data_IF_448990325083
#
_entry.id   IF_448990325083
#
_cell.length_a   1.000
_cell.length_b   1.000
_cell.length_c   1.000
_cell.angle_alpha   90.00
_cell.angle_beta   90.00
_cell.angle_gamma   90.00
#
_symmetry.space_group_name_H-M   'P 1'
#
loop_
_entity.id
_entity.type
_entity.pdbx_description
1 polymer ?
#
# COMPACT_ATOMS: atom_id res chain seq x y z
N UNK A 1 -4.57 34.73 8.63
CA UNK A 1 -5.27 33.56 9.60
C UNK A 1 -5.07 31.81 9.35
N UNK A 2 -4.18 31.19 9.46
CA UNK A 2 -3.96 29.91 8.50
C UNK A 2 -5.62 29.54 9.01
N UNK A 3 -6.23 29.05 8.31
CA UNK A 3 -7.23 28.57 8.23
C UNK A 3 -7.33 27.07 8.80
N UNK A 4 -8.13 26.13 9.89
CA UNK A 4 -7.54 25.44 10.02
C UNK A 4 -8.33 24.49 8.93
N UNK A 5 -7.71 22.99 9.47
CA UNK A 5 -8.02 21.75 8.06
C UNK A 5 -9.31 21.78 7.80
N UNK A 6 -9.71 21.42 6.58
CA UNK A 6 -11.60 21.47 6.32
C UNK A 6 -12.09 20.46 7.03
N UNK A 7 -13.30 20.44 8.10
CA UNK A 7 -13.69 19.71 9.14
C UNK A 7 -14.09 18.60 8.21
N UNK A 8 -14.68 18.23 7.03
CA UNK A 8 -14.87 17.00 6.56
C UNK A 8 -13.97 16.09 6.01
N UNK A 9 -13.08 16.83 5.36
CA UNK A 9 -11.40 15.78 5.11
C UNK A 9 -11.51 15.59 6.83
N UNK A 10 -10.95 16.07 7.46
CA UNK A 10 -10.70 15.69 9.03
C UNK A 10 -11.67 14.56 9.52
N UNK A 11 -12.70 14.86 9.29
CA UNK A 11 -13.98 13.31 9.68
C UNK A 11 -13.83 12.63 8.91
N UNK A 12 -13.33 12.54 7.53
CA UNK A 12 -13.35 11.37 6.17
C UNK A 12 -12.35 10.51 7.03
N UNK A 13 -10.86 11.12 7.25
CA UNK A 13 -9.92 10.51 7.54
C UNK A 13 -10.53 9.84 8.73
N UNK A 14 -10.60 10.34 9.86
CA UNK A 14 -11.23 9.43 11.03
C UNK A 14 -12.15 8.20 10.87
N UNK A 15 -13.03 8.53 9.74
CA UNK A 15 -14.54 7.23 9.30
C UNK A 15 -13.33 6.27 8.97
N UNK A 16 -12.24 6.87 8.02
CA UNK A 16 -11.41 5.60 7.18
C UNK A 16 -10.18 4.81 8.12
N UNK A 17 -9.69 5.74 9.10
CA UNK A 17 -9.53 4.71 10.12
C UNK A 17 -10.41 4.19 11.52
N UNK A 18 -11.20 3.88 11.07
CA UNK A 18 -12.30 3.14 11.62
C UNK A 18 -12.96 1.68 10.84
N UNK A 19 -12.54 2.00 9.63
CA UNK A 19 -12.96 1.68 8.64
C UNK A 19 -14.53 1.74 8.18
N UNK A 20 -15.14 3.21 8.39
CA UNK A 20 -16.79 3.53 7.84
C UNK A 20 -15.81 3.76 6.22
N UNK A 21 -15.55 3.17 5.56
CA UNK A 21 -15.24 3.67 4.08
C UNK A 21 -16.74 4.09 3.52
N UNK A 22 -17.65 3.69 3.13
CA UNK A 22 -18.71 4.13 3.11
C UNK A 22 -19.42 5.33 3.30
N UNK A 23 -19.60 6.00 5.01
CA UNK A 23 -19.36 6.65 5.69
C UNK A 23 -18.90 7.87 5.04
N UNK A 24 -17.37 7.70 5.05
CA UNK A 24 -16.21 8.48 4.76
C UNK A 24 -16.44 9.12 3.45
N UNK A 25 -16.64 8.22 2.08
CA UNK A 25 -17.22 8.34 0.58
C UNK A 25 -18.69 9.47 1.18
N UNK A 26 -18.89 9.52 1.52
CA UNK A 26 -20.36 10.03 1.41
C UNK A 26 -20.35 11.51 2.53
N UNK A 27 -19.18 11.64 3.45
CA UNK A 27 -18.86 13.01 3.74
C UNK A 27 -17.66 13.58 2.62
N UNK A 28 -17.19 12.55 1.65
CA UNK A 28 -16.24 13.55 0.67
C UNK A 28 -16.78 13.78 -0.33
N UNK A 29 -18.22 13.09 -0.63
CA UNK A 29 -18.92 13.91 -2.04
C UNK A 29 -19.53 15.47 -1.84
N UNK A 30 -19.17 16.12 -0.43
CA UNK A 30 -20.49 16.99 0.03
C UNK A 30 -19.68 18.29 0.03
N UNK A 31 -18.00 17.66 -0.49
CA UNK A 31 -17.29 18.46 -0.97
C UNK A 31 -17.55 19.12 -2.59
N UNK A 32 -18.35 20.53 -2.88
CA UNK A 32 -18.18 20.49 -4.48
C UNK A 32 -16.99 21.42 -4.51
N UNK A 33 -16.48 21.07 -5.51
CA UNK A 33 -14.93 21.40 -6.02
C UNK A 33 -13.98 21.52 -5.23
N UNK A 34 -13.71 20.14 -4.49
CA UNK A 34 -12.70 20.32 -3.65
C UNK A 34 -11.17 21.13 -4.10
N UNK A 35 -11.00 20.95 -5.56
CA UNK A 35 -9.55 21.47 -6.11
C UNK A 35 -9.47 23.23 -5.95
N UNK A 36 -11.10 23.71 -5.88
CA UNK A 36 -11.38 25.04 -5.75
C UNK A 36 -11.25 25.78 -4.25
N UNK A 37 -11.59 24.88 -3.46
CA UNK A 37 -12.39 24.89 -2.40
C UNK A 37 -11.80 24.44 -0.79
N UNK A 38 -10.73 23.78 -1.39
CA UNK A 38 -9.99 23.16 -0.01
C UNK A 38 -8.39 24.04 -0.06
N UNK A 39 -7.50 23.73 0.61
CA UNK A 39 -5.84 23.96 0.82
C UNK A 39 -5.14 23.00 0.05
N UNK A 40 -4.25 23.38 -0.40
CA UNK A 40 -3.37 21.97 -1.10
C UNK A 40 -3.15 20.96 -0.30
N UNK A 41 -3.02 21.35 1.05
CA UNK A 41 -2.80 20.63 2.03
C UNK A 41 -4.32 19.21 2.48
N UNK A 42 -4.90 19.71 2.45
CA UNK A 42 -6.48 19.48 2.75
C UNK A 42 -6.94 18.33 1.26
N UNK A 43 -7.09 19.27 -0.18
CA UNK A 43 -7.06 18.46 -1.23
C UNK A 43 -6.46 17.13 -1.43
N UNK A 44 -4.68 17.69 -1.04
CA UNK A 44 -3.71 16.36 -1.28
C UNK A 44 -4.50 14.99 -0.15
N UNK A 45 -4.96 15.48 1.09
CA UNK A 45 -5.63 14.59 1.82
C UNK A 45 -6.97 14.08 1.34
N UNK A 46 -7.82 14.70 0.45
CA UNK A 46 -8.81 14.56 0.21
C UNK A 46 -8.97 13.25 -0.91
N UNK A 47 -7.80 13.48 -2.25
CA UNK A 47 -7.19 12.80 -3.40
C UNK A 47 -6.85 11.64 -2.73
N UNK A 48 -5.87 11.25 -1.40
CA UNK A 48 -5.57 10.29 -1.00
C UNK A 48 -6.52 9.47 -0.52
N UNK A 49 -7.42 9.77 0.06
CA UNK A 49 -8.52 8.99 1.18
C UNK A 49 -9.71 8.69 0.26
N UNK A 50 -10.05 9.65 -0.70
CA UNK A 50 -10.76 9.28 -1.72
C UNK A 50 -10.42 7.53 -2.43
N UNK A 51 -8.87 7.86 -3.07
CA UNK A 51 -8.34 7.21 -3.22
C UNK A 51 -8.41 5.34 -2.79
N UNK A 52 -8.11 6.07 -1.61
CA UNK A 52 -7.83 4.67 -0.67
C UNK A 52 -9.14 3.63 -0.28
N UNK A 53 -10.45 4.47 -0.30
CA UNK A 53 -11.50 4.43 -0.37
C UNK A 53 -11.94 3.25 -1.81
N UNK A 54 -11.84 3.96 -2.74
CA UNK A 54 -11.67 3.63 -4.18
C UNK A 54 -10.67 1.69 -3.78
N UNK A 55 -9.39 2.00 -3.54
CA UNK A 55 -8.96 0.99 -3.16
C UNK A 55 -9.40 -0.35 -2.65
N UNK A 56 -10.35 -0.03 -1.63
CA UNK A 56 -10.74 -0.81 -0.08
C UNK A 56 -11.95 -1.45 -0.76
N UNK A 57 -12.90 -0.50 -1.86
CA UNK A 57 -13.61 -1.57 -2.68
C UNK A 57 -13.93 -1.70 -3.73
N UNK A 58 -12.33 -2.45 -4.40
CA UNK A 58 -11.80 -2.47 -5.61
C UNK A 58 -12.39 -1.70 -6.94
N UNK A 59 -12.06 -0.92 -6.72
CA UNK A 59 -12.54 -0.02 -7.48
C UNK A 59 -11.74 1.14 -8.49
N UNK A 60 -10.45 0.86 -7.92
CA UNK A 60 -9.39 1.72 -8.80
C UNK A 60 -9.46 1.56 -9.97
N UNK A 61 -9.51 2.87 -10.97
CA UNK A 61 -9.89 3.08 -12.29
C UNK A 61 -8.96 3.83 -12.77
N UNK A 62 -8.69 4.59 -14.26
CA UNK A 62 -7.41 5.04 -14.76
C UNK A 62 -7.82 6.63 -14.61
N UNK A 63 -8.89 6.90 -14.04
CA UNK A 63 -9.33 8.50 -13.53
C UNK A 63 -9.00 8.36 -12.16
N UNK A 64 -8.72 7.79 -11.54
CA UNK A 64 -7.85 7.26 -10.11
C UNK A 64 -6.37 7.83 -10.35
N UNK A 65 -5.70 7.64 -11.14
CA UNK A 65 -4.04 8.00 -11.25
C UNK A 65 -4.46 9.63 -11.69
N UNK A 66 -5.06 10.27 -12.19
CA UNK A 66 -5.18 11.60 -12.34
C UNK A 66 -5.70 12.21 -10.82
N UNK A 67 -6.43 11.68 -9.62
CA UNK A 67 -6.77 11.78 -9.11
C UNK A 67 -5.43 11.96 -7.10
N UNK A 68 -4.62 10.64 -8.14
CA UNK A 68 -3.59 10.59 -6.40
C UNK A 68 -2.61 11.49 -6.78
N UNK A 69 -2.19 11.91 -8.23
CA UNK A 69 -1.07 12.84 -8.50
C UNK A 69 -0.95 14.04 -7.42
N UNK A 70 -2.13 15.11 -7.01
CA UNK A 70 -1.73 16.15 -5.94
C UNK A 70 -1.49 15.66 -4.60
N UNK A 71 -2.04 14.52 -4.34
CA UNK A 71 -1.45 13.30 -3.01
C UNK A 71 0.07 13.25 -3.30
N UNK A 72 0.46 12.41 -4.38
CA UNK A 72 1.36 12.10 -4.01
C UNK A 72 3.10 13.31 -4.13
N UNK A 73 2.35 14.34 -4.97
CA UNK A 73 3.23 15.31 -5.05
C UNK A 73 3.09 16.25 -3.89
N UNK A 74 2.53 16.46 -3.04
CA UNK A 74 2.03 17.53 -1.65
C UNK A 74 3.03 16.59 -0.56
N UNK A 75 2.81 15.05 0.17
CA UNK A 75 3.28 14.83 0.58
C UNK A 75 4.79 14.33 0.42
N UNK A 76 5.71 13.79 -0.58
CA UNK A 76 6.20 13.46 -1.08
C UNK A 76 7.42 14.74 -1.00
N UNK A 77 6.99 16.23 -1.52
CA UNK A 77 7.47 17.51 -1.17
C UNK A 77 7.73 18.11 0.67
N UNK A 78 6.28 17.80 1.16
CA UNK A 78 6.08 18.03 2.33
C UNK A 78 7.08 17.29 3.66
N UNK A 79 7.24 16.18 2.78
CA UNK A 79 8.12 15.24 3.80
C UNK A 79 7.41 14.39 4.83
N UNK A 80 6.15 14.69 4.71
CA UNK A 80 5.15 13.86 5.19
C UNK A 80 5.17 11.80 4.82
N UNK A 81 5.94 11.76 5.25
CA UNK A 81 6.13 10.31 5.27
C UNK A 81 5.26 9.21 5.46
N UNK A 82 4.27 9.48 6.00
CA UNK A 82 3.38 8.62 6.63
C UNK A 82 2.37 8.82 5.32
N UNK A 83 1.74 9.79 4.92
CA UNK A 83 0.89 9.81 3.47
C UNK A 83 1.61 9.79 2.44
N UNK A 84 3.00 10.19 2.30
CA UNK A 84 3.22 9.86 0.73
C UNK A 84 3.56 8.27 0.70
N UNK A 85 3.97 7.68 1.59
CA UNK A 85 4.09 6.13 1.71
C UNK A 85 2.65 5.64 1.17
N UNK A 86 1.28 6.22 1.86
CA UNK A 86 -0.19 5.86 1.74
C UNK A 86 -0.28 5.81 -0.17
N UNK A 87 -0.25 6.80 -0.36
CA UNK A 87 -0.52 7.65 -1.57
C UNK A 87 0.01 6.91 -2.65
N UNK A 88 1.50 6.44 -2.48
CA UNK A 88 2.53 5.85 -3.09
C UNK A 88 1.89 4.27 -2.70
N UNK A 89 1.47 3.81 -1.91
CA UNK A 89 1.05 2.50 -2.15
C UNK A 89 -0.15 2.30 -2.87
N UNK A 90 -0.97 2.86 -2.61
CA UNK A 90 -2.54 3.27 -3.35
C UNK A 90 -1.77 3.13 -5.25
N UNK A 91 -1.37 4.28 -5.18
CA UNK A 91 -0.48 4.61 -6.72
C UNK A 91 -0.34 2.99 -7.20
N UNK A 92 0.51 2.39 -6.73
CA UNK A 92 1.26 0.90 -6.94
C UNK A 92 -0.11 0.15 -7.34
N UNK A 93 -0.89 -0.18 -6.52
CA UNK A 93 -1.99 -0.83 -6.24
C UNK A 93 -2.77 -0.60 -8.05
N UNK A 94 -2.89 0.94 -7.77
CA UNK A 94 -3.62 1.28 -9.60
C UNK A 94 -2.88 0.76 -10.56
N UNK A 95 -1.54 0.71 -10.41
CA UNK A 95 -0.42 0.63 -11.55
C UNK A 95 -0.20 -1.07 -12.29
N UNK A 96 -0.78 -1.87 -10.99
CA UNK A 96 -0.97 -3.12 -10.88
C UNK A 96 -1.88 -3.61 -11.40
N UNK A 97 -2.85 -2.75 -11.09
CA UNK A 97 -4.63 -3.17 -11.40
C UNK A 97 -4.32 -2.94 -13.36
N UNK A 98 -3.97 -1.92 -13.73
CA UNK A 98 -3.79 -1.19 -15.13
C UNK A 98 -2.78 -2.10 -15.62
N UNK A 99 -2.48 -3.04 -14.99
CA UNK A 99 -1.08 -4.08 -15.67
C UNK A 99 0.14 -3.05 -16.23
N UNK A 100 0.17 -2.63 -15.42
CA UNK A 100 1.65 -1.57 -15.63
C UNK A 100 2.45 -1.64 -14.90
N UNK A 101 3.07 -2.73 -14.78
CA UNK A 101 3.64 -3.90 -13.63
C UNK A 101 5.19 -2.95 -13.27
N UNK A 102 5.61 -2.38 -14.06
CA UNK A 102 6.93 -1.50 -14.23
C UNK A 102 6.95 -0.51 -13.14
N UNK A 103 6.02 0.36 -13.47
CA UNK A 103 5.33 1.31 -12.78
C UNK A 103 4.64 0.86 -11.18
N UNK A 104 4.35 -0.01 -11.25
CA UNK A 104 3.66 -0.81 -9.91
C UNK A 104 4.85 -0.82 -8.84
N UNK A 105 5.70 -1.34 -9.72
CA UNK A 105 7.45 -1.70 -9.19
C UNK A 105 8.24 -0.53 -8.29
N UNK A 106 8.59 0.77 -9.26
CA UNK A 106 8.54 2.00 -8.93
C UNK A 106 8.06 2.52 -7.83
N UNK A 107 6.67 2.54 -7.70
CA UNK A 107 5.48 2.77 -6.80
C UNK A 107 5.33 2.30 -5.03
N UNK A 108 5.94 1.32 -5.33
CA UNK A 108 6.30 -0.01 -4.02
C UNK A 108 7.69 0.86 -4.12
N UNK A 109 8.50 0.60 -4.78
CA UNK A 109 10.01 0.64 -4.15
C UNK A 109 9.99 2.45 -3.99
N UNK A 110 9.45 3.13 -3.66
CA UNK A 110 9.37 4.61 -3.15
C UNK A 110 8.48 4.54 -2.03
N UNK A 111 7.61 3.93 -1.92
CA UNK A 111 6.41 3.59 -0.72
C UNK A 111 7.79 2.97 0.77
N UNK A 112 8.35 1.82 -0.08
CA UNK A 112 9.62 0.97 0.84
C UNK A 112 10.45 2.49 1.38
N UNK A 113 10.73 3.38 0.64
CA UNK A 113 12.21 4.40 1.03
C UNK A 113 11.18 5.22 2.60
N UNK A 114 9.83 4.86 2.29
CA UNK A 114 9.41 6.56 3.25
C UNK A 114 9.15 5.43 4.45
N UNK A 115 9.46 4.15 4.55
CA UNK A 115 8.82 3.37 5.82
C UNK A 115 10.12 3.05 6.31
N UNK A 116 11.53 3.59 5.65
CA UNK A 116 12.77 2.91 5.93
C UNK A 116 12.70 4.03 7.77
N UNK A 117 13.08 3.31 9.12
CA UNK A 117 13.15 3.71 9.81
C UNK A 117 11.63 3.92 10.88
N UNK A 118 11.01 3.92 10.19
CA UNK A 118 9.47 4.37 10.76
C UNK A 118 8.91 3.58 11.71
N UNK A 119 9.70 2.16 12.35
CA UNK A 119 9.10 1.14 12.41
C UNK A 119 7.48 0.21 12.29
N UNK A 120 7.08 0.76 11.13
CA UNK A 120 5.75 0.25 10.81
C UNK A 120 6.02 -1.15 10.06
N UNK A 121 5.76 -2.10 10.94
CA UNK A 121 6.68 -3.45 10.33
C UNK A 121 5.06 -4.17 9.64
N UNK A 122 3.86 -3.10 10.08
CA UNK A 122 2.79 -3.80 9.20
C UNK A 122 2.79 -3.66 7.57
N UNK A 123 2.80 -2.44 7.38
CA UNK A 123 3.12 -1.75 6.21
C UNK A 123 4.64 -2.30 5.42
N UNK A 124 5.66 -2.44 6.17
CA UNK A 124 6.91 -3.20 5.62
C UNK A 124 6.40 -4.36 4.84
N UNK A 125 5.92 -5.19 6.11
CA UNK A 125 5.31 -6.79 5.51
C UNK A 125 4.53 -6.30 4.19
N UNK A 126 3.19 -5.49 4.23
CA UNK A 126 2.29 -5.82 2.98
C UNK A 126 3.23 -4.62 2.06
N UNK A 127 3.84 -3.98 1.79
CA UNK A 127 4.90 -3.71 0.46
C UNK A 127 5.42 -4.29 0.13
N UNK A 128 6.62 -5.24 1.04
CA UNK A 128 7.16 -6.47 0.69
C UNK A 128 6.42 -7.13 -0.21
N UNK A 129 5.30 -7.95 0.43
CA UNK A 129 4.75 -8.85 -0.39
C UNK A 129 4.01 -8.60 -1.17
N UNK A 130 3.82 -7.23 -1.32
CA UNK A 130 3.16 -6.99 -2.78
C UNK A 130 4.55 -6.73 -4.11
N UNK A 131 5.60 -6.08 -3.86
CA UNK A 131 7.30 -6.77 -4.54
C UNK A 131 7.36 -7.92 -4.86
N UNK A 132 6.78 -8.86 -3.59
CA UNK A 132 6.92 -10.35 -4.42
C UNK A 132 6.00 -10.54 -5.30
N UNK A 133 4.85 -10.09 -5.43
CA UNK A 133 3.71 -10.49 -6.19
C UNK A 133 4.19 -9.87 -7.64
N UNK A 134 5.01 -8.54 -7.31
CA UNK A 134 5.16 -7.68 -9.14
C UNK A 134 6.52 -8.65 -9.48
N UNK A 135 7.04 -9.32 -8.97
CA UNK A 135 8.29 -9.80 -8.95
C UNK A 135 7.82 -10.94 -10.32
N UNK A 136 6.69 -12.02 -9.24
CA UNK A 136 6.15 -13.01 -9.82
C UNK A 136 5.42 -12.90 -10.60
N UNK A 137 4.62 -12.00 -11.24
CA UNK A 137 4.06 -11.63 -12.84
C UNK A 137 4.74 -11.14 -13.53
N UNK A 138 6.47 -11.08 -13.12
CA UNK A 138 7.28 -10.73 -14.44
C UNK A 138 8.32 -11.85 -14.20
N UNK A 139 8.02 -13.00 -14.01
CA UNK A 139 9.04 -14.12 -13.91
C UNK A 139 10.11 -13.77 -12.58
N UNK A 140 10.56 -12.81 -12.03
CA UNK A 140 11.62 -12.38 -11.53
C UNK A 140 11.70 -13.35 -10.21
N UNK A 141 11.52 -14.55 -10.17
CA UNK A 141 11.62 -15.76 -8.72
C UNK A 141 12.32 -15.22 -7.85
N UNK A 142 13.71 -14.57 -8.29
CA UNK A 142 14.79 -14.30 -7.15
C UNK A 142 14.02 -12.56 -6.82
N UNK A 143 13.71 -12.35 -7.42
CA UNK A 143 12.86 -10.96 -6.43
C UNK A 143 12.01 -11.74 -5.89
N UNK A 144 10.67 -12.49 -6.21
CA UNK A 144 9.59 -12.94 -5.13
C UNK A 144 10.57 -13.31 -3.77
N UNK A 145 11.59 -14.03 -3.74
CA UNK A 145 12.34 -14.55 -2.87
C UNK A 145 12.45 -13.29 -1.65
N UNK A 146 13.79 -12.97 -2.40
CA UNK A 146 13.99 -11.58 -1.84
C UNK A 146 13.04 -11.22 -0.16
N UNK A 147 11.99 -10.40 -1.69
CA UNK A 147 10.53 -9.31 -1.10
C UNK A 147 10.31 -9.94 -0.13
N UNK A 148 9.73 -11.71 -0.31
CA UNK A 148 9.10 -12.65 0.49
C UNK A 148 9.64 -12.61 1.95
N UNK A 149 11.19 -12.78 1.76
CA UNK A 149 12.08 -12.84 3.24
C UNK A 149 12.18 -11.77 3.77
N UNK A 150 12.08 -10.27 3.24
CA UNK A 150 11.76 -9.45 3.94
C UNK A 150 10.20 -8.83 4.75
N UNK A 151 9.35 -9.66 3.94
CA UNK A 151 7.91 -9.13 4.32
C UNK A 151 8.18 -10.32 5.40
N UNK A 152 8.76 -11.70 5.59
CA UNK A 152 8.22 -12.52 6.97
C UNK A 152 9.76 -11.77 8.09
N UNK A 153 10.20 -11.21 8.07
CA UNK A 153 11.40 -10.36 9.26
C UNK A 153 10.16 -9.46 9.63
N UNK A 154 9.57 -8.46 8.72
CA UNK A 154 8.34 -7.63 9.22
C UNK A 154 7.74 -8.13 10.53
N UNK A 155 7.00 -9.01 9.74
CA UNK A 155 6.07 -10.68 10.21
C UNK A 155 6.30 -10.84 11.76
N UNK A 156 7.65 -11.55 11.62
CA UNK A 156 8.11 -12.00 12.91
C UNK A 156 8.54 -10.79 13.80
N UNK A 157 9.01 -9.34 13.48
CA UNK A 157 8.76 -8.23 14.41
C UNK A 157 7.30 -8.19 15.08
N UNK A 158 6.35 -8.25 14.48
CA UNK A 158 5.51 -7.84 14.85
C UNK A 158 4.80 -9.22 15.87
N UNK A 159 5.50 -10.08 16.13
CA UNK A 159 5.00 -11.15 16.85
C UNK A 159 3.38 -11.89 16.21
N UNK A 160 3.20 -11.75 14.96
CA UNK A 160 1.99 -11.97 14.34
C UNK A 160 2.37 -13.66 13.28
N UNK A 161 1.49 -14.73 14.13
CA UNK A 161 1.39 -15.86 13.40
C UNK A 161 0.54 -15.92 12.00
N UNK A 162 -0.31 -14.66 12.01
CA UNK A 162 -0.87 -14.92 10.72
C UNK A 162 -0.10 -14.67 9.06
N UNK A 163 0.77 -13.07 10.24
CA UNK A 163 1.82 -13.04 8.89
C UNK A 163 2.89 -13.77 8.73
N UNK A 164 3.32 -13.81 9.99
CA UNK A 164 4.43 -15.59 9.36
C UNK A 164 4.00 -16.37 8.88
N UNK A 165 3.20 -16.81 8.91
CA UNK A 165 2.71 -17.99 8.19
C UNK A 165 2.41 -17.83 6.45
N UNK A 166 1.87 -16.26 6.15
CA UNK A 166 1.48 -15.85 4.94
C UNK A 166 2.83 -15.60 4.21
N UNK A 167 3.64 -15.00 5.24
CA UNK A 167 5.42 -15.09 4.34
C UNK A 167 5.81 -16.55 3.79
N UNK A 168 5.63 -17.59 4.69
CA UNK A 168 6.10 -18.57 4.88
C UNK A 168 5.41 -19.30 3.23
N UNK A 169 4.24 -19.66 3.30
CA UNK A 169 3.86 -19.87 2.35
C UNK A 169 4.06 -18.94 0.71
N UNK A 170 4.57 -17.56 1.10
CA UNK A 170 5.23 -16.60 0.00
C UNK A 170 6.50 -17.12 0.01
N UNK A 171 7.57 -17.46 0.49
CA UNK A 171 8.30 -17.75 0.46
C UNK A 171 8.53 -19.62 -0.08
N UNK A 172 7.78 -20.62 0.50
CA UNK A 172 7.98 -21.83 -0.60
C UNK A 172 6.98 -21.34 -2.02
N UNK A 173 6.19 -20.44 -2.32
CA UNK A 173 5.59 -20.11 -3.52
C UNK A 173 7.09 -19.55 -4.07
N UNK A 174 7.71 -19.29 -3.80
CA UNK A 174 9.40 -18.66 -4.63
C UNK A 174 10.41 -20.12 -4.76
N UNK A 175 9.72 -20.70 -3.96
CA UNK A 175 11.22 -21.89 -4.30
C UNK A 175 10.42 -22.97 -5.33
N UNK A 176 9.27 -22.78 -5.29
CA UNK A 176 8.76 -23.91 -6.03
C UNK A 176 8.56 -23.65 -7.61
N UNK A 177 8.46 -22.19 -7.74
CA UNK A 177 9.07 -21.33 -8.84
C UNK A 177 10.62 -21.45 -9.84
N UNK A 178 11.18 -21.86 -9.06
CA UNK A 178 12.77 -21.67 -9.02
C UNK A 178 12.98 -22.79 -8.62
N UNK A 179 11.89 -24.33 -8.96
CA UNK A 179 11.96 -25.95 -9.45
C UNK A 179 12.64 -26.47 -7.97
N UNK A 180 13.02 -25.76 -7.05
CA UNK A 180 13.42 -26.00 -6.27
C UNK A 180 12.75 -26.67 -4.43
N UNK A 181 12.36 -27.99 -5.17
CA UNK A 181 10.94 -28.56 -4.49
C UNK A 181 11.34 -28.88 -2.74
N UNK A 182 12.54 -29.65 -2.87
CA UNK A 182 12.66 -29.53 -1.20
C UNK A 182 12.59 -28.32 -0.20
N UNK A 183 13.13 -27.33 -0.73
CA UNK A 183 13.42 -25.91 -0.01
C UNK A 183 11.34 -25.71 0.12
N UNK A 184 10.84 -25.49 -0.78
CA UNK A 184 9.52 -25.10 -0.83
C UNK A 184 8.54 -26.28 0.16
N UNK A 185 8.62 -27.34 -0.11
CA UNK A 185 7.48 -28.28 1.00
C UNK A 185 8.51 -27.82 2.59
N UNK A 186 9.48 -27.70 2.75
CA UNK A 186 10.27 -27.04 3.86
C UNK A 186 9.23 -25.94 4.42
N UNK A 187 9.43 -24.74 3.75
CA UNK A 187 8.51 -23.64 4.27
C UNK A 187 7.49 -24.22 3.87
N UNK A 188 6.51 -24.54 3.32
CA UNK A 188 4.91 -24.97 3.37
C UNK A 188 4.49 -25.85 4.41
N UNK A 189 5.77 -26.71 4.83
CA UNK A 189 5.30 -27.34 6.24
C UNK A 189 5.89 -26.49 7.63
N UNK A 190 6.43 -26.19 7.46
CA UNK A 190 7.12 -24.91 8.74
C UNK A 190 6.06 -23.66 8.91
N UNK A 191 5.32 -23.59 7.12
CA UNK A 191 3.46 -22.37 7.54
C UNK A 191 2.39 -23.43 8.46
N UNK A 192 2.41 -24.40 8.21
CA UNK A 192 1.17 -25.55 8.51
C UNK A 192 1.73 -25.83 9.88
N UNK A 193 3.06 -25.94 10.19
CA UNK A 193 3.00 -26.33 11.92
C UNK A 193 3.11 -25.49 12.31
N UNK A 194 3.18 -24.05 12.54
CA UNK A 194 3.01 -22.17 13.22
C UNK A 194 1.80 -21.96 13.24
#
# INVERSE_FOLDING_TARGET
MACGPDRRVALAEKLMTEKETDSAIAVMQEIKEPQNNLTDRDYALYALLLSEAMHRKQQLNAETDTLLLPAIKYFSESGDSLYAERALYCKAHLDRRLYRMKDAMQSFLKALLFLQGSGNDEQLYRVNTWLGVVCLNQEEYEGKMRYSKEALKAALRMDNLFYKNLALCDIATGYYFLNRLDSALCYAQAAYDA
#
